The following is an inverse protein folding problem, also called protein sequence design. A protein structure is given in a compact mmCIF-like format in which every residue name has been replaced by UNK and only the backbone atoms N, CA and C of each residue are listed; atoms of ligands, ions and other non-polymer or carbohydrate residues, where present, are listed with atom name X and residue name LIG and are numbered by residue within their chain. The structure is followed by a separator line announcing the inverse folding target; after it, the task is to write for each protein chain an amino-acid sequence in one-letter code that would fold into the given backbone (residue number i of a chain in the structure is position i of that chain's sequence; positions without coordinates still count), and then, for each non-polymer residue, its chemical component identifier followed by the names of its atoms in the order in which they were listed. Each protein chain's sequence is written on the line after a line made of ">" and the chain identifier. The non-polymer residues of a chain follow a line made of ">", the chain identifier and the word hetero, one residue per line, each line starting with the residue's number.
data_IF_933412231644
#
_entry.id   IF_933412231644
#
_cell.length_a   1.000
_cell.length_b   1.000
_cell.length_c   1.000
_cell.angle_alpha   90.00
_cell.angle_beta   90.00
_cell.angle_gamma   90.00
#
_symmetry.space_group_name_H-M   'P 1'
#
loop_
_entity.id
_entity.type
_entity.pdbx_description
1 polymer ?
#
# COMPACT_ATOMS: atom_id res chain seq x y z
N UNK A 1 2.93 2.31 21.79
CA UNK A 1 3.22 2.60 20.54
C UNK A 1 1.47 2.40 19.70
N UNK A 2 0.89 3.01 18.52
CA UNK A 2 0.17 2.79 18.08
C UNK A 2 0.22 2.99 16.29
N UNK A 3 0.32 2.28 15.67
CA UNK A 3 0.14 2.04 14.43
C UNK A 3 -1.14 1.85 13.06
N UNK A 4 -1.01 3.33 12.64
CA UNK A 4 -1.64 3.31 11.57
C UNK A 4 -1.66 2.85 10.07
N UNK A 5 -2.05 1.47 9.31
CA UNK A 5 -2.71 0.72 8.53
C UNK A 5 -3.33 0.95 7.06
N UNK A 6 -3.33 2.10 6.88
CA UNK A 6 -3.54 2.79 5.28
C UNK A 6 -3.36 1.71 4.43
N UNK A 7 -4.66 1.03 3.85
CA UNK A 7 -4.16 -0.09 2.71
C UNK A 7 -5.60 -0.67 1.86
N UNK A 8 -5.13 -1.60 0.74
CA UNK A 8 -6.14 -2.54 0.29
C UNK A 8 -6.65 -3.92 0.68
N UNK A 9 -7.17 -4.68 0.19
CA UNK A 9 -7.34 -6.02 0.81
C UNK A 9 -5.91 -6.88 1.23
N UNK A 10 -4.93 -6.66 0.53
CA UNK A 10 -3.47 -7.10 1.66
C UNK A 10 -3.73 -6.77 2.88
N UNK A 11 -3.88 -5.68 3.32
CA UNK A 11 -4.01 -4.80 4.79
C UNK A 11 -5.34 -5.10 5.52
N UNK A 12 -6.26 -5.70 4.27
CA UNK A 12 -7.30 -6.19 5.44
C UNK A 12 -7.46 -7.24 6.01
N UNK A 13 -6.22 -8.12 4.91
CA UNK A 13 -5.99 -9.59 5.14
C UNK A 13 -7.33 -10.53 4.32
N UNK A 14 -7.34 -10.30 3.22
CA UNK A 14 -8.55 -10.84 2.78
C UNK A 14 -7.60 -12.35 2.49
N UNK A 15 -8.46 -13.60 2.22
CA UNK A 15 -7.92 -14.78 2.11
C UNK A 15 -7.52 -15.28 3.71
N UNK A 16 -6.87 -14.67 4.42
CA UNK A 16 -6.65 -15.50 5.46
C UNK A 16 -7.20 -15.82 6.25
N UNK A 17 -7.04 -17.76 6.81
CA UNK A 17 -7.71 -18.23 7.64
C UNK A 17 -8.45 -17.68 9.25
N UNK A 18 -7.19 -16.43 9.46
CA UNK A 18 -7.61 -15.69 10.66
C UNK A 18 -7.01 -14.49 10.42
N UNK A 19 -7.85 -13.84 11.20
CA UNK A 19 -7.23 -11.75 11.44
C UNK A 19 -5.99 -12.17 12.33
N UNK A 20 -5.83 -13.09 13.15
CA UNK A 20 -4.15 -13.14 13.60
C UNK A 20 -3.09 -13.05 12.62
N UNK A 21 -3.73 -13.60 11.11
CA UNK A 21 -2.05 -14.41 10.51
C UNK A 21 -1.95 -12.38 9.67
N UNK A 22 -2.43 -11.70 9.82
CA UNK A 22 -1.91 -10.69 8.80
C UNK A 22 -0.81 -9.74 9.40
N UNK A 23 -0.53 -9.67 8.53
CA UNK A 23 1.11 -8.65 8.97
C UNK A 23 1.06 -6.92 9.79
N UNK A 24 -0.28 -6.71 9.92
CA UNK A 24 -0.59 -5.88 10.87
C UNK A 24 -0.56 -6.07 12.26
N UNK A 25 -1.37 -7.55 12.47
CA UNK A 25 -1.36 -7.76 13.60
C UNK A 25 0.30 -8.50 14.09
N UNK A 26 0.83 -9.19 13.31
CA UNK A 26 1.84 -10.27 13.71
C UNK A 26 3.00 -9.05 14.03
N UNK A 27 3.19 -7.79 13.09
CA UNK A 27 3.48 -6.26 13.37
C UNK A 27 3.58 -6.00 15.03
N UNK A 28 2.18 -5.60 15.54
CA UNK A 28 1.53 -5.18 16.29
C UNK A 28 2.17 -6.15 17.99
N UNK A 29 1.82 -7.14 17.58
CA UNK A 29 2.10 -8.03 18.53
C UNK A 29 3.47 -8.28 19.15
N UNK A 30 4.34 -8.32 18.18
CA UNK A 30 6.35 -8.58 18.63
C UNK A 30 6.49 -7.18 18.77
N UNK A 31 6.05 -5.78 18.34
CA UNK A 31 6.12 -4.59 19.02
C UNK A 31 5.89 -3.80 20.54
N UNK A 32 4.48 -5.16 21.08
CA UNK A 32 3.35 -4.47 21.88
C UNK A 32 2.90 -2.81 21.33
N UNK A 33 2.49 -2.94 20.28
CA UNK A 33 2.01 -1.82 19.54
C UNK A 33 0.28 -2.04 19.63
N UNK A 34 -0.52 -1.05 19.64
CA UNK A 34 -1.62 -1.22 19.12
C UNK A 34 -2.16 -1.21 17.19
N UNK A 35 -2.83 -2.01 17.05
CA UNK A 35 -3.05 -2.10 15.49
C UNK A 35 -4.28 -0.70 15.77
N UNK A 36 -4.15 -0.06 13.95
CA UNK A 36 -5.23 0.37 13.73
C UNK A 36 -5.50 -0.01 11.68
N UNK A 37 -6.12 -0.72 11.64
CA UNK A 37 -6.31 -0.93 10.53
C UNK A 37 -7.28 -0.41 9.77
N UNK A 38 -6.60 0.06 8.59
CA UNK A 38 -7.70 0.84 7.60
C UNK A 38 -7.32 0.32 6.39
N UNK A 39 -7.52 -1.04 6.35
CA UNK A 39 -7.52 -1.92 4.76
C UNK A 39 -8.81 -2.02 4.53
N UNK A 40 -9.26 -1.65 3.35
CA UNK A 40 -10.28 -1.90 2.43
C UNK A 40 -10.32 -2.58 1.33
N UNK A 41 -10.65 -3.71 0.45
CA UNK A 41 -10.37 -4.44 -0.47
C UNK A 41 -11.11 -3.87 -1.58
N UNK A 42 -10.13 -3.90 -3.07
CA UNK A 42 -10.33 -3.22 -4.15
C UNK A 42 -10.12 -1.83 -3.58
N UNK A 43 -9.80 -1.03 -2.95
CA UNK A 43 -9.63 0.26 -2.41
C UNK A 43 -8.35 0.85 -3.46
N UNK A 44 -8.63 1.78 -4.00
CA UNK A 44 -7.38 2.72 -4.85
C UNK A 44 -6.89 3.76 -4.49
N UNK A 45 -5.79 3.76 -4.47
CA UNK A 45 -4.80 5.14 -3.86
C UNK A 45 -5.69 6.04 -4.68
N UNK A 46 -5.87 6.94 -6.30
CA UNK A 46 -6.99 7.66 -7.18
C UNK A 46 -7.98 7.15 -7.10
N UNK A 47 -8.61 8.28 -6.75
CA UNK A 47 -10.23 8.66 -7.10
C UNK A 47 -10.67 8.21 -8.51
N UNK A 48 -11.78 7.18 -8.87
CA UNK A 48 -12.21 6.65 -9.99
C UNK A 48 -12.84 7.78 -10.60
N UNK A 49 -13.18 7.57 -11.71
CA UNK A 49 -13.45 8.81 -12.68
C UNK A 49 -15.23 8.00 -13.17
N UNK A 50 -15.03 6.59 -13.05
CA UNK A 50 -16.29 5.87 -13.28
C UNK A 50 -16.35 5.45 -11.76
N UNK A 51 -18.02 5.29 -10.90
CA UNK A 51 -17.75 5.01 -9.67
C UNK A 51 -18.61 3.47 -10.22
N UNK A 52 -17.97 2.85 -9.13
CA UNK A 52 -19.09 1.22 -9.15
C UNK A 52 -19.82 1.38 -8.43
N UNK A 53 -21.09 0.65 -9.23
CA UNK A 53 -22.68 0.24 -8.31
C UNK A 53 -21.79 0.00 -6.59
N UNK A 54 -21.52 -0.82 -6.48
CA UNK A 54 -20.84 -1.53 -4.86
C UNK A 54 -20.05 0.23 -4.41
N UNK A 55 -20.95 0.44 -3.77
CA UNK A 55 -20.00 2.01 -3.25
C UNK A 55 -18.98 1.91 -2.49
N UNK A 56 -18.73 0.38 -1.75
CA UNK A 56 -17.23 0.31 -0.98
C UNK A 56 -16.49 0.16 -1.24
N UNK A 57 -16.27 -0.42 -3.00
CA UNK A 57 -15.62 -0.20 -3.91
C UNK A 57 -15.10 1.38 -4.56
N UNK A 58 -15.70 2.29 -4.26
CA UNK A 58 -15.30 3.72 -4.67
C UNK A 58 -14.56 4.30 -3.15
N UNK A 59 -14.51 3.75 -2.06
CA UNK A 59 -13.69 4.17 -1.29
C UNK A 59 -12.03 4.22 -1.24
N UNK A 60 -11.56 5.20 -2.00
CA UNK A 60 -9.97 5.35 -2.20
C UNK A 60 -9.61 5.97 -0.71
N UNK A 61 -8.60 6.11 -0.80
CA UNK A 61 -7.22 6.13 0.09
C UNK A 61 -7.63 7.81 0.41
N UNK A 62 -7.89 8.71 0.00
CA UNK A 62 -8.03 10.05 -0.19
C UNK A 62 -9.12 10.80 0.77
N UNK A 63 -10.43 9.53 0.56
CA UNK A 63 -11.75 9.62 1.02
C UNK A 63 -11.55 9.33 2.45
N UNK A 64 -10.64 8.45 2.83
CA UNK A 64 -10.72 7.89 4.54
C UNK A 64 -9.33 8.40 5.52
N UNK A 65 -8.60 9.30 4.76
CA UNK A 65 -7.30 10.35 5.20
C UNK A 65 -7.95 10.68 6.77
N UNK A 66 -9.20 11.29 6.86
CA UNK A 66 -9.66 12.12 7.85
C UNK A 66 -10.44 10.86 8.81
N UNK A 67 -10.72 9.68 8.55
CA UNK A 67 -10.75 8.03 9.31
C UNK A 67 -9.46 8.09 10.33
N UNK A 68 -8.08 8.33 10.18
CA UNK A 68 -7.03 7.79 10.91
C UNK A 68 -6.77 8.19 11.91
N UNK A 69 -6.37 7.73 12.74
CA UNK A 69 -6.30 8.01 14.28
C UNK A 69 -4.80 8.96 13.98
N UNK A 70 -5.48 9.84 14.38
CA UNK A 70 -4.38 11.98 14.42
C UNK A 70 -3.23 11.24 15.41
N UNK A 71 -3.47 10.70 16.61
CA UNK A 71 -2.30 10.13 17.74
C UNK A 71 -1.64 9.30 17.59
N UNK A 72 -1.80 8.49 16.12
CA UNK A 72 -0.82 7.60 15.98
C UNK A 72 0.55 7.71 15.52
N UNK A 73 1.48 7.04 16.65
CA UNK A 73 3.10 6.73 16.38
C UNK A 73 3.69 6.89 14.71
N UNK A 74 3.00 6.21 13.96
CA UNK A 74 3.71 5.75 12.95
C UNK A 74 2.57 5.31 12.17
N UNK A 75 2.46 5.45 10.52
CA UNK A 75 1.62 5.51 9.68
C UNK A 75 2.28 4.85 8.42
N UNK A 76 1.88 3.64 8.22
CA UNK A 76 2.34 2.68 6.97
C UNK A 76 0.98 2.80 5.57
N UNK A 77 1.42 3.05 4.78
CA UNK A 77 0.55 3.05 3.69
C UNK A 77 0.71 2.28 2.83
N UNK A 78 0.22 1.42 2.37
CA UNK A 78 0.20 0.34 1.29
C UNK A 78 -1.02 -0.28 0.18
N UNK A 79 -0.57 0.54 -0.73
CA UNK A 79 -1.30 0.35 -2.11
C UNK A 79 -1.31 0.63 -3.55
N UNK A 80 -1.51 0.76 -4.08
CA UNK A 80 -1.34 0.71 -5.80
C UNK A 80 -1.64 -0.09 -6.62
N UNK A 81 -1.54 -1.23 -5.83
CA UNK A 81 -1.71 -2.62 -7.11
C UNK A 81 -3.46 -2.51 -7.24
N UNK A 82 -4.22 -2.10 -7.06
CA UNK A 82 -5.86 -1.83 -7.38
C UNK A 82 -5.49 -0.27 -8.62
N UNK A 83 -5.04 -0.06 -8.53
CA UNK A 83 -4.72 1.42 -9.06
C UNK A 83 -4.42 0.70 -10.84
N UNK A 84 -3.05 -0.02 -10.55
CA UNK A 84 -2.82 -0.50 -11.68
C UNK A 84 -3.69 -1.88 -12.23
N UNK A 85 -4.60 -2.82 -11.49
CA UNK A 85 -4.93 -3.60 -11.49
C UNK A 85 -6.64 -3.49 -12.40
N UNK A 86 -7.22 -2.46 -12.02
CA UNK A 86 -8.43 -2.36 -12.24
C UNK A 86 -8.90 -0.83 -11.60
N UNK A 87 -8.27 -0.17 -11.85
CA UNK A 87 -8.45 1.20 -11.74
C UNK A 87 -8.97 2.21 -12.97
N UNK A 88 -9.93 3.05 -13.20
CA UNK A 88 -10.11 3.89 -14.35
C UNK A 88 -8.94 5.66 -14.47
N UNK A 89 -8.50 6.05 -13.16
CA UNK A 89 -7.61 6.82 -13.19
C UNK A 89 -6.17 6.88 -13.76
N UNK A 90 -5.73 7.57 -14.64
CA UNK A 90 -4.47 7.46 -15.33
C UNK A 90 -3.42 7.53 -13.73
N UNK A 91 -2.31 6.96 -14.53
CA UNK A 91 -0.99 6.94 -13.97
C UNK A 91 -0.71 8.29 -13.49
N UNK A 92 -0.66 9.33 -14.42
CA UNK A 92 -0.58 10.95 -14.71
C UNK A 92 0.75 11.19 -14.71
N UNK A 93 1.14 12.71 -14.31
CA UNK A 93 2.11 13.19 -14.43
C UNK A 93 3.10 13.68 -12.94
N UNK A 94 4.31 13.15 -12.45
CA UNK A 94 4.88 13.93 -11.18
C UNK A 94 3.79 15.07 -10.69
N UNK A 95 4.26 16.25 -11.25
CA UNK A 95 3.57 17.60 -10.62
C UNK A 95 1.70 17.72 -10.75
N UNK A 96 1.19 16.56 -10.91
CA UNK A 96 -0.73 16.79 -10.77
C UNK A 96 -1.03 16.94 -9.11
N UNK A 97 -2.25 17.31 -9.32
CA UNK A 97 -2.86 17.89 -7.79
C UNK A 97 -4.12 17.54 -8.01
N UNK A 98 -4.60 16.75 -8.85
CA UNK A 98 -5.74 15.87 -8.49
C UNK A 98 -5.94 14.38 -8.34
N UNK A 99 -7.06 14.29 -7.49
CA UNK A 99 -7.51 13.08 -6.70
C UNK A 99 -7.70 11.93 -7.97
N UNK A 100 -7.90 12.31 -9.67
CA UNK A 100 -8.43 12.06 -10.67
C UNK A 100 -6.80 11.03 -11.14
N UNK A 101 -6.11 11.28 -11.09
CA UNK A 101 -4.71 10.85 -11.37
C UNK A 101 -3.97 10.12 -10.35
N UNK A 102 -3.52 9.06 -10.34
CA UNK A 102 -2.35 8.29 -9.37
C UNK A 102 -1.33 9.29 -9.06
N UNK A 103 -0.26 9.97 -9.29
CA UNK A 103 0.87 10.65 -9.08
C UNK A 103 -0.14 12.02 -8.28
N UNK A 104 -1.10 12.61 -8.84
CA UNK A 104 -1.65 13.62 -8.36
C UNK A 104 -3.00 13.13 -6.75
N UNK A 105 -2.90 11.99 -7.05
CA UNK A 105 -3.30 11.28 -5.79
C UNK A 105 -2.39 11.07 -4.81
N UNK A 106 -1.52 10.54 -5.40
CA UNK A 106 -0.44 9.93 -4.13
C UNK A 106 0.30 11.75 -3.76
N UNK A 107 0.09 12.46 -4.67
CA UNK A 107 0.84 14.03 -3.97
C UNK A 107 0.07 14.53 -2.79
N UNK A 108 -1.15 14.35 -2.88
CA UNK A 108 -2.66 15.23 -2.41
C UNK A 108 -2.32 14.29 -1.00
N UNK A 109 -2.36 12.97 -0.60
CA UNK A 109 -1.84 12.02 0.17
C UNK A 109 -0.75 12.56 0.98
N UNK A 110 0.11 12.27 -0.08
CA UNK A 110 1.53 13.13 1.45
C UNK A 110 1.54 14.14 1.83
N UNK A 111 1.28 15.49 0.90
CA UNK A 111 0.95 16.35 1.86
C UNK A 111 0.16 16.49 3.11
N UNK A 112 -0.94 15.89 3.22
CA UNK A 112 -2.12 15.71 4.21
C UNK A 112 -0.90 14.83 5.34
N UNK A 113 -0.83 14.09 4.86
CA UNK A 113 -0.27 12.77 5.71
C UNK A 113 1.04 13.21 6.53
N UNK A 114 1.75 13.90 5.91
CA UNK A 114 2.79 14.70 6.34
C UNK A 114 2.38 15.99 7.11
N UNK A 115 1.47 16.63 7.00
CA UNK A 115 1.27 17.69 7.96
C UNK A 115 0.26 17.31 8.83
N UNK A 116 0.01 16.33 9.04
CA UNK A 116 -1.06 15.11 10.22
C UNK A 116 0.45 14.51 11.14
N UNK A 117 0.98 13.74 10.26
CA UNK A 117 2.15 12.47 11.37
C UNK A 117 3.75 13.66 10.98
N UNK A 118 3.92 14.12 10.25
CA UNK A 118 5.30 14.13 9.81
C UNK A 118 5.76 13.45 9.23
N UNK A 119 6.98 13.58 8.17
CA UNK A 119 7.58 12.79 7.24
C UNK A 119 8.54 11.63 8.31
N UNK A 120 8.80 11.67 9.49
CA UNK A 120 9.67 10.54 10.14
C UNK A 120 8.67 9.77 10.46
N UNK A 121 7.05 10.31 10.52
CA UNK A 121 6.51 9.04 11.28
C UNK A 121 5.75 8.50 9.59
N UNK A 122 6.24 7.95 8.87
CA UNK A 122 5.15 8.07 7.84
C UNK A 122 6.40 7.21 6.78
N UNK A 123 5.21 6.00 6.21
CA UNK A 123 6.53 4.67 5.31
C UNK A 123 5.16 4.37 4.35
N UNK A 124 6.19 4.25 2.82
CA UNK A 124 5.31 4.11 2.14
C UNK A 124 5.67 2.65 1.91
N UNK A 125 4.66 1.72 1.57
CA UNK A 125 4.99 0.17 1.26
C UNK A 125 4.62 0.06 -0.14
N UNK A 126 5.88 -0.51 -1.60
CA UNK A 126 5.47 -0.34 -2.55
C UNK A 126 4.76 -2.01 -2.87
N UNK A 127 3.83 -1.97 -4.04
CA UNK A 127 2.82 -2.83 -4.10
C UNK A 127 4.04 -4.24 -4.37
N UNK A 128 3.61 -5.12 -4.11
CA UNK A 128 4.09 -6.73 -4.46
C UNK A 128 4.14 -7.37 -5.50
N UNK A 129 4.79 -8.10 -5.94
CA UNK A 129 4.89 -8.59 -7.24
C UNK A 129 3.68 -9.74 -7.37
N UNK A 130 3.02 -9.32 -9.07
CA UNK A 130 1.96 -10.22 -8.77
C UNK A 130 1.86 -10.70 -10.35
N UNK A 131 1.28 -11.88 -10.71
CA UNK A 131 1.32 -12.73 -11.68
C UNK A 131 1.20 -11.89 -13.18
N UNK A 132 0.49 -10.92 -13.34
CA UNK A 132 0.33 -10.00 -14.89
C UNK A 132 0.88 -8.74 -14.81
N UNK A 133 1.93 -8.31 -13.71
CA UNK A 133 2.51 -6.93 -13.69
C UNK A 133 3.05 -6.34 -14.72
N UNK A 134 3.28 -7.02 -15.86
CA UNK A 134 3.95 -6.47 -16.98
C UNK A 134 2.30 -6.03 -17.90
N UNK A 135 1.69 -6.44 -17.63
CA UNK A 135 0.53 -5.93 -18.39
C UNK A 135 -0.37 -4.48 -18.38
N UNK A 136 0.02 -4.66 -19.48
CA UNK A 136 -0.16 -2.45 -19.38
C UNK A 136 -1.93 -2.51 -19.47
N UNK A 137 -2.42 -3.25 -19.75
CA UNK A 137 -4.12 -3.30 -19.77
C UNK A 137 -4.71 -3.93 -18.16
N UNK A 138 -4.07 -4.31 -17.10
CA UNK A 138 -4.30 -4.52 -15.51
C UNK A 138 -4.34 -5.76 -15.81
N UNK A 139 -5.47 -5.91 -15.02
CA UNK A 139 -5.74 -7.22 -14.45
C UNK A 139 -6.73 -8.22 -15.43
N UNK A 140 -6.21 -9.18 -16.21
CA UNK A 140 -7.10 -9.80 -16.93
C UNK A 140 -7.23 -8.98 -18.49
N UNK A 141 -6.28 -7.82 -18.45
CA UNK A 141 -6.86 -6.97 -19.51
C UNK A 141 -8.00 -6.10 -19.09
N UNK A 142 -8.73 -6.00 -18.36
CA UNK A 142 -9.73 -5.09 -18.39
C UNK A 142 -10.31 -3.40 -18.51
N UNK A 143 -8.78 -3.04 -18.58
CA UNK A 143 -8.61 -1.61 -18.53
C UNK A 143 -8.85 -1.36 -20.00
N UNK A 144 -9.94 -0.31 -20.67
CA UNK A 144 -10.41 -0.05 -22.06
C UNK A 144 -8.97 0.46 -22.63
N UNK A 145 -7.94 1.36 -22.41
CA UNK A 145 -7.19 1.57 -22.76
C UNK A 145 -5.68 1.00 -22.34
N UNK A 146 -4.68 1.34 -23.03
CA UNK A 146 -3.05 0.67 -22.55
C UNK A 146 -2.66 1.67 -21.86
N UNK A 147 -2.51 1.02 -21.17
CA UNK A 147 -2.17 2.49 -19.33
C UNK A 147 -0.72 1.73 -18.97
N UNK A 148 0.11 1.68 -17.72
CA UNK A 148 1.31 1.59 -17.16
C UNK A 148 1.17 0.14 -16.48
N UNK A 149 2.72 0.11 -16.76
CA UNK A 149 3.04 -1.91 -15.60
C UNK A 149 2.76 -1.26 -14.53
N UNK A 150 3.13 -2.16 -13.76
CA UNK A 150 3.36 -2.03 -12.01
C UNK A 150 4.36 -1.51 -11.72
N UNK A 151 5.90 -1.53 -12.51
CA UNK A 151 6.53 -1.14 -11.79
C UNK A 151 6.36 0.72 -12.05
N UNK A 152 5.78 0.78 -12.81
CA UNK A 152 5.53 2.37 -13.32
C UNK A 152 4.83 3.00 -12.33
N UNK A 153 4.14 2.43 -11.50
CA UNK A 153 3.20 2.63 -10.21
C UNK A 153 4.29 2.70 -9.05
N UNK A 154 4.88 1.60 -8.95
CA UNK A 154 5.97 1.67 -7.87
C UNK A 154 7.08 2.93 -8.18
N UNK A 155 7.50 3.00 -9.63
CA UNK A 155 8.01 4.36 -9.31
C UNK A 155 7.73 5.41 -9.31
N UNK A 156 6.23 5.60 -9.45
CA UNK A 156 5.25 6.83 -8.98
C UNK A 156 5.59 7.17 -7.77
N UNK A 157 5.53 6.29 -6.74
CA UNK A 157 5.32 5.93 -5.49
C UNK A 157 6.89 6.30 -4.94
N UNK A 158 8.10 5.94 -5.57
CA UNK A 158 9.53 6.01 -4.91
C UNK A 158 9.49 7.50 -5.55
N UNK A 159 9.37 8.36 -6.39
CA UNK A 159 9.26 9.77 -7.02
C UNK A 159 8.56 10.61 -6.16
N UNK A 160 7.19 10.75 -5.67
CA UNK A 160 6.63 11.20 -4.85
C UNK A 160 7.24 11.28 -3.17
N UNK A 161 7.37 10.04 -2.97
CA UNK A 161 8.13 10.23 -1.46
C UNK A 161 9.89 10.45 -1.15
N UNK A 162 10.08 10.40 -2.57
CA UNK A 162 11.65 11.00 -2.69
C UNK A 162 11.51 12.55 -2.51
N UNK A 163 10.75 13.14 -3.39
CA UNK A 163 10.64 14.99 -3.21
C UNK A 163 10.34 15.20 -2.17
N UNK A 164 9.61 14.42 -1.02
CA UNK A 164 8.69 14.61 0.22
C UNK A 164 9.62 14.74 1.49
N UNK A 165 10.91 13.59 0.86
CA UNK A 165 11.67 12.80 2.00
C UNK A 165 10.98 12.10 2.91
N UNK A 166 10.28 11.07 2.55
CA UNK A 166 9.30 9.79 2.88
C UNK A 166 9.87 8.69 2.72
N UNK A 167 10.34 7.95 3.39
CA UNK A 167 10.76 6.19 3.63
C UNK A 167 10.01 5.22 2.50
N UNK A 168 10.56 4.88 2.59
CA UNK A 168 9.88 3.36 0.97
C UNK A 168 10.43 2.44 1.49
N UNK A 169 9.76 1.57 1.51
CA UNK A 169 9.63 0.08 1.88
C UNK A 169 9.79 -1.43 0.35
N UNK A 170 10.82 -1.21 -0.12
CA UNK A 170 10.47 -2.26 -1.11
C UNK A 170 10.55 -3.75 -0.46
N UNK A 171 9.75 -4.59 -0.89
CA UNK A 171 9.64 -5.65 -0.74
C UNK A 171 9.49 -6.78 -1.50
N UNK A 172 10.27 -6.23 -2.93
CA UNK A 172 9.31 -6.96 -4.10
C UNK A 172 11.06 -8.63 -4.08
N UNK A 173 11.87 -7.97 -3.55
CA UNK A 173 13.09 -9.04 -3.28
C UNK A 173 12.79 -9.93 -1.90
N UNK A 174 11.58 -10.18 -1.30
CA UNK A 174 10.75 -11.37 -0.89
C UNK A 174 9.97 -12.12 -1.37
N UNK A 175 9.49 -11.66 -2.71
CA UNK A 175 8.26 -12.47 -3.62
C UNK A 175 8.68 -12.53 -4.49
N UNK A 176 8.44 -13.85 -5.16
CA UNK A 176 9.05 -14.22 -6.62
C UNK A 176 7.92 -13.57 -7.06
N UNK A 177 8.16 -12.88 -8.61
CA UNK A 177 6.89 -13.20 -9.56
C UNK A 177 6.02 -14.29 -9.63
N UNK A 178 4.52 -14.51 -9.34
CA UNK A 178 4.02 -15.23 -9.23
C UNK A 178 3.92 -15.83 -10.51
N UNK A 179 3.64 -16.97 -11.21
CA UNK A 179 3.76 -17.69 -12.92
C UNK A 179 2.77 -17.16 -13.50
N UNK A 180 1.37 -16.91 -12.39
CA UNK A 180 0.12 -17.43 -12.82
C UNK A 180 -0.79 -17.07 -11.85
N UNK A 181 -1.87 -17.15 -11.93
CA UNK A 181 -2.94 -16.26 -10.83
C UNK A 181 -3.46 -17.66 -10.40
N UNK A 182 -2.57 -18.09 -9.11
CA UNK A 182 -3.19 -19.32 -8.70
C UNK A 182 -2.03 -19.53 -7.14
N UNK A 183 -2.23 -20.33 -6.55
CA UNK A 183 -2.10 -20.18 -5.03
C UNK A 183 -0.14 -20.89 -5.56
N UNK A 184 0.30 -20.43 -4.67
CA UNK A 184 2.23 -20.59 -4.78
C UNK A 184 2.68 -20.77 -3.24
N UNK A 185 3.68 -20.66 -3.09
CA UNK A 185 4.40 -20.63 -1.70
C UNK A 185 3.83 -19.65 -0.75
N UNK A 186 3.71 -18.13 -1.47
CA UNK A 186 3.52 -17.09 -0.57
C UNK A 186 2.68 -16.52 -1.17
N UNK A 187 1.68 -16.61 -1.65
CA UNK A 187 0.05 -16.28 -1.72
C UNK A 187 -0.89 -17.38 -2.89
N UNK A 188 -2.22 -16.81 -1.98
CA UNK A 188 -2.95 -17.88 -2.07
C UNK A 188 -4.02 -18.05 -4.13
N UNK A 189 -3.57 -16.59 -4.55
CA UNK A 189 -3.87 -16.71 -6.33
C UNK A 189 -3.10 -15.89 -7.28
N UNK A 190 -1.94 -15.54 -6.28
CA UNK A 190 -1.14 -14.72 -7.30
C UNK A 190 -0.84 -13.18 -7.03
N UNK A 191 -1.45 -13.13 -5.93
CA UNK A 191 -1.40 -11.46 -5.66
C UNK A 191 -1.78 -11.55 -4.16
N UNK A 192 -2.58 -12.10 -3.92
CA UNK A 192 -2.87 -11.96 -1.58
C UNK A 192 -2.03 -12.76 -1.35
N UNK A 193 -0.97 -11.98 -0.41
CA UNK A 193 -0.17 -13.08 0.60
C UNK A 193 -0.90 -14.15 1.39
N UNK A 194 -0.70 -15.16 1.77
CA UNK A 194 -1.01 -16.25 2.76
C UNK A 194 -0.76 -15.88 3.70
N UNK A 195 -0.37 -16.96 4.73
CA UNK A 195 -0.43 -16.56 6.21
C UNK A 195 1.32 -16.51 6.19
N UNK A 196 2.13 -17.09 5.62
CA UNK A 196 3.77 -17.06 5.22
C UNK A 196 3.84 -15.78 4.45
N UNK A 197 3.33 -15.47 3.27
CA UNK A 197 3.61 -13.85 3.07
C UNK A 197 3.79 -12.87 3.85
N UNK A 198 2.65 -12.42 4.86
CA UNK A 198 1.99 -12.06 5.92
C UNK A 198 3.23 -11.92 7.17
N UNK A 199 3.77 -13.10 7.24
CA UNK A 199 4.67 -13.14 8.30
C UNK A 199 6.17 -12.67 7.58
N UNK A 200 6.52 -12.69 6.43
CA UNK A 200 7.49 -11.98 5.66
C UNK A 200 7.49 -10.53 5.59
N UNK A 201 6.39 -9.92 5.69
CA UNK A 201 5.71 -8.69 5.52
C UNK A 201 6.37 -7.85 6.88
N UNK A 202 5.62 -8.93 7.98
CA UNK A 202 5.82 -8.13 9.27
C UNK A 202 6.85 -8.53 10.23
N UNK A 203 8.07 -9.12 9.42
CA UNK A 203 9.22 -8.90 9.89
C UNK A 203 9.97 -8.31 9.15
N UNK A 204 9.85 -7.78 7.65
CA UNK A 204 10.62 -6.86 7.36
C UNK A 204 10.37 -5.28 8.09
N UNK A 205 8.74 -4.89 8.46
CA UNK A 205 8.02 -3.85 9.16
C UNK A 205 8.97 -4.31 10.00
N UNK A 206 9.10 -4.67 10.86
CA UNK A 206 9.16 -5.27 12.11
C UNK A 206 10.96 -4.26 12.36
N UNK A 207 11.98 -5.02 11.40
CA UNK A 207 13.27 -4.80 10.99
C UNK A 207 13.74 -3.15 10.86
N UNK A 208 12.88 -3.22 10.14
CA UNK A 208 12.93 -1.29 9.37
C UNK A 208 12.34 -0.22 10.69
N UNK A 209 11.12 -0.55 11.65
CA UNK A 209 10.65 0.34 12.82
C UNK A 209 12.07 0.21 13.33
N UNK A 210 12.71 -1.07 14.27
CA UNK A 210 13.90 -1.61 14.89
C UNK A 210 15.17 0.04 14.98
N UNK A 211 15.33 -0.43 13.05
CA UNK A 211 16.65 0.67 13.25
C UNK A 211 16.17 1.73 12.83
N UNK A 212 15.10 2.27 12.47
CA UNK A 212 14.61 3.88 12.81
C UNK A 212 14.80 4.04 14.12
N UNK A 213 13.99 3.80 14.95
CA UNK A 213 14.45 3.81 16.00
C UNK A 213 15.67 3.87 17.33
N UNK A 214 16.47 2.95 16.79
CA UNK A 214 18.07 3.20 16.99
C UNK A 214 18.78 4.37 16.31
N UNK A 215 18.70 4.74 15.14
CA UNK A 215 18.80 5.72 14.27
C UNK A 215 18.64 7.18 15.20
N UNK A 216 17.24 7.36 15.88
CA UNK A 216 16.96 8.45 16.48
C UNK A 216 17.61 8.86 17.92
N UNK A 217 17.35 7.35 18.46
CA UNK A 217 18.07 7.28 19.93
C UNK A 217 19.72 7.41 19.68
N UNK A 218 20.34 7.24 18.76
CA UNK A 218 22.23 8.02 18.44
C UNK A 218 22.12 8.95 17.76
N UNK A 219 21.16 10.04 17.56
CA UNK A 219 21.02 11.70 16.96
C UNK A 219 20.55 12.53 18.55
N UNK A 220 20.51 11.75 19.54
CA UNK A 220 20.41 12.62 20.71
C UNK A 220 21.36 12.58 21.73
#
# INVERSE_FOLDING_TARGET
>A
MKINFLGDSITAGVWLASPDEKYTVLLCKKLGATENNYGISGARVARQKKLSEDESLNRDFLSRLDDLDKTADFTFVFGGTNDYGHGDAPLGNAGDKTPYSFYGAMNIMTEYLIGTFGKDRLCYILPLPRFDEENRRGEHSCKVEVANTLEEYREAIRNVAGENGVDVLDLTDLFPVPKAQKADEFTVDGLHPNAKGHEMIAERLYGYLTKKARKISKSI
#
